data_IF_017264433120
#
_entry.id   IF_017264433120
#
_cell.length_a   1.000
_cell.length_b   1.000
_cell.length_c   1.000
_cell.angle_alpha   90.00
_cell.angle_beta   90.00
_cell.angle_gamma   90.00
#
_symmetry.space_group_name_H-M   'P 1'
#
loop_
_entity.id
_entity.type
_entity.pdbx_description
1 polymer ?
#
# COMPACT_ATOMS: atom_id res chain seq x y z
N UNK A 1 15.51 -26.90 32.73
CA UNK A 1 14.30 -27.02 31.89
C UNK A 1 14.55 -25.75 31.10
N UNK A 2 15.51 -25.78 30.05
CA UNK A 2 15.94 -25.10 28.71
C UNK A 2 14.30 -24.65 28.43
N UNK A 3 13.69 -23.97 27.53
CA UNK A 3 12.86 -23.41 26.74
C UNK A 3 13.77 -23.30 25.60
N UNK A 4 13.86 -23.80 24.10
CA UNK A 4 14.51 -23.65 22.79
C UNK A 4 13.79 -22.82 22.66
N UNK A 5 14.57 -21.65 22.42
CA UNK A 5 14.02 -20.69 21.78
C UNK A 5 14.19 -21.06 20.05
N UNK A 6 12.93 -20.92 19.73
CA UNK A 6 12.83 -21.22 18.09
C UNK A 6 12.93 -20.17 17.56
N UNK A 7 14.43 -20.79 16.57
CA UNK A 7 15.17 -19.69 15.56
C UNK A 7 13.95 -19.68 14.19
N UNK A 8 14.71 -19.13 13.40
CA UNK A 8 14.35 -18.74 12.41
C UNK A 8 13.31 -17.51 11.94
N UNK A 9 14.13 -16.24 12.06
CA UNK A 9 13.36 -14.99 10.66
C UNK A 9 13.21 -16.07 9.70
N UNK A 10 11.94 -15.61 8.81
CA UNK A 10 11.33 -15.94 8.06
C UNK A 10 10.67 -14.57 7.14
N UNK A 11 11.95 -13.76 6.88
CA UNK A 11 11.48 -13.70 4.96
C UNK A 11 10.29 -14.63 4.84
N UNK A 12 8.92 -13.93 4.88
CA UNK A 12 8.02 -14.65 3.92
C UNK A 12 8.23 -14.45 2.86
N UNK A 13 8.57 -15.92 2.18
CA UNK A 13 9.24 -15.99 0.62
C UNK A 13 8.33 -15.08 -0.31
N UNK A 14 9.39 -14.40 -1.32
CA UNK A 14 8.56 -14.08 -2.59
C UNK A 14 7.77 -14.56 -2.89
N UNK A 15 6.62 -14.13 -3.04
CA UNK A 15 5.48 -15.18 -3.19
C UNK A 15 5.31 -15.01 -5.07
N UNK A 16 6.07 -15.65 -5.70
CA UNK A 16 5.90 -15.48 -7.51
C UNK A 16 4.14 -15.62 -7.82
N UNK A 17 3.68 -15.34 -8.69
CA UNK A 17 2.58 -15.93 -8.86
C UNK A 17 2.42 -17.32 -9.21
N UNK A 18 3.24 -18.04 -9.76
CA UNK A 18 3.33 -19.27 -10.07
C UNK A 18 2.69 -20.60 -8.81
N UNK A 19 2.84 -19.85 -7.46
CA UNK A 19 2.44 -20.39 -6.27
C UNK A 19 0.97 -20.20 -5.81
N UNK A 20 -0.01 -19.43 -6.72
CA UNK A 20 -0.88 -18.76 -6.21
C UNK A 20 -2.29 -20.11 -6.46
N UNK A 21 -2.27 -20.83 -5.43
CA UNK A 21 -3.56 -21.50 -5.06
C UNK A 21 -4.82 -20.60 -5.32
N UNK A 22 -5.66 -21.03 -6.14
CA UNK A 22 -6.84 -20.39 -6.33
C UNK A 22 -8.02 -20.29 -5.01
N UNK A 23 -7.45 -19.28 -4.11
CA UNK A 23 -8.18 -19.35 -2.89
C UNK A 23 -9.93 -19.08 -3.55
N UNK A 24 -11.05 -19.47 -3.00
CA UNK A 24 -12.44 -19.39 -3.21
C UNK A 24 -12.23 -18.03 -2.60
N UNK A 25 -12.57 -16.86 -3.15
CA UNK A 25 -12.45 -15.66 -2.71
C UNK A 25 -13.69 -15.83 -1.91
N UNK A 26 -14.00 -15.07 -0.58
CA UNK A 26 -15.08 -14.57 -0.04
C UNK A 26 -15.94 -13.62 -0.79
N UNK A 27 -15.18 -12.86 -1.41
CA UNK A 27 -15.68 -11.96 -2.71
C UNK A 27 -15.78 -12.44 -4.00
N UNK A 28 -16.62 -13.41 -4.67
CA UNK A 28 -15.96 -14.29 -5.76
C UNK A 28 -15.45 -13.65 -6.90
N UNK A 29 -14.17 -13.61 -7.05
CA UNK A 29 -12.92 -13.48 -8.05
C UNK A 29 -11.99 -12.81 -7.89
N UNK A 30 -11.70 -12.48 -6.69
CA UNK A 30 -10.67 -11.61 -6.03
C UNK A 30 -9.32 -13.04 -5.73
N UNK A 31 -8.51 -12.45 -6.87
CA UNK A 31 -7.19 -13.51 -6.50
C UNK A 31 -5.75 -13.08 -5.48
N UNK A 32 -5.82 -11.33 -5.14
CA UNK A 32 -4.53 -11.58 -4.18
C UNK A 32 -5.27 -10.03 -3.70
N UNK A 33 -4.92 -9.88 -2.51
CA UNK A 33 -4.96 -8.41 -1.89
C UNK A 33 -3.69 -7.39 -1.99
N UNK A 34 -3.36 -6.75 -2.79
CA UNK A 34 -1.84 -5.92 -3.44
C UNK A 34 -2.41 -4.45 -1.75
N UNK A 35 -0.70 -4.44 -1.03
CA UNK A 35 -1.49 -3.51 -0.26
C UNK A 35 -0.32 -2.71 -0.12
N UNK A 36 -0.40 -1.41 -0.95
CA UNK A 36 0.80 -0.62 -0.78
C UNK A 36 0.53 0.56 0.25
N UNK A 37 1.68 0.47 1.13
CA UNK A 37 1.52 1.40 2.62
C UNK A 37 2.99 2.31 2.03
N UNK A 38 2.47 3.19 3.43
CA UNK A 38 3.48 4.31 4.15
C UNK A 38 3.14 4.84 5.46
N UNK A 39 3.78 6.08 6.17
CA UNK A 39 3.38 6.25 7.44
C UNK A 39 1.77 6.75 7.51
N UNK A 40 1.75 7.52 6.82
CA UNK A 40 -0.07 8.08 7.20
C UNK A 40 -0.88 7.77 6.08
N UNK A 41 -1.15 7.20 5.33
CA UNK A 41 -1.62 6.57 3.84
C UNK A 41 -2.14 7.28 3.03
N UNK A 42 -1.66 8.50 3.65
CA UNK A 42 -2.30 10.08 2.49
C UNK A 42 -1.66 10.51 1.33
N UNK A 43 -0.72 10.07 0.89
CA UNK A 43 0.34 10.58 -0.16
C UNK A 43 0.81 9.68 -1.09
N UNK A 44 2.10 8.94 -0.28
CA UNK A 44 3.08 7.93 -1.22
C UNK A 44 2.10 6.72 -1.77
N UNK A 45 1.15 5.77 -0.59
CA UNK A 45 0.39 4.65 -1.00
C UNK A 45 -0.63 4.68 -1.91
N UNK A 46 -1.56 5.58 -1.95
CA UNK A 46 -2.75 6.22 -2.91
C UNK A 46 -2.16 6.24 -4.50
N UNK A 47 -0.82 7.11 -3.83
CA UNK A 47 -0.07 7.61 -5.59
C UNK A 47 0.16 6.36 -6.44
N UNK A 48 1.11 5.46 -5.49
CA UNK A 48 1.14 3.92 -5.89
C UNK A 48 0.16 3.03 -6.02
N UNK A 49 -1.13 3.23 -5.52
CA UNK A 49 -2.52 2.59 -6.26
C UNK A 49 -2.73 3.03 -7.25
N UNK A 50 -3.32 4.08 -7.53
CA UNK A 50 -3.44 4.80 -8.78
C UNK A 50 -2.42 4.43 -9.97
N UNK A 51 -1.09 4.26 -9.70
CA UNK A 51 -0.07 4.16 -10.78
C UNK A 51 -0.25 2.51 -10.83
N UNK A 52 -0.62 2.03 -10.01
CA UNK A 52 -1.24 0.22 -10.38
C UNK A 52 -2.23 -0.01 -11.20
N UNK A 53 -3.12 0.89 -10.76
CA UNK A 53 -5.20 0.59 -11.24
C UNK A 53 -4.51 1.43 -12.64
N UNK A 54 -3.68 2.07 -13.16
CA UNK A 54 -3.42 2.90 -14.32
C UNK A 54 -3.97 4.21 -14.95
N UNK A 55 -4.89 4.73 -13.73
CA UNK A 55 -5.18 5.99 -13.81
C UNK A 55 -3.78 7.13 -13.40
N UNK A 56 -2.38 6.79 -12.85
CA UNK A 56 -1.30 7.67 -13.45
C UNK A 56 -0.04 6.74 -14.22
N UNK A 57 0.51 7.28 -14.99
CA UNK A 57 1.12 6.74 -15.96
C UNK A 57 2.55 6.39 -14.87
N UNK A 58 3.02 5.32 -15.35
CA UNK A 58 4.01 4.17 -14.71
C UNK A 58 5.29 5.54 -15.64
N UNK A 59 5.59 5.66 -16.56
CA UNK A 59 6.69 5.70 -17.34
C UNK A 59 7.35 7.60 -16.95
N UNK A 60 5.68 8.45 -16.82
CA UNK A 60 6.21 9.88 -16.31
C UNK A 60 5.57 10.00 -14.83
N UNK A 61 6.35 11.04 -14.57
CA UNK A 61 5.38 11.92 -13.01
C UNK A 61 4.29 12.52 -13.35
N UNK A 62 3.27 12.35 -12.15
CA UNK A 62 1.78 13.07 -12.27
C UNK A 62 2.42 14.72 -12.05
N UNK A 63 1.45 15.31 -12.90
CA UNK A 63 1.00 17.01 -12.69
C UNK A 63 0.44 17.02 -10.97
N UNK A 64 1.08 17.93 -9.90
CA UNK A 64 -0.12 18.42 -9.27
C UNK A 64 -1.44 18.15 -9.28
N UNK A 65 -2.12 18.78 -10.29
CA UNK A 65 -3.74 19.07 -10.70
C UNK A 65 -3.92 17.37 -10.91
N UNK A 66 -3.28 16.43 -11.55
CA UNK A 66 -3.71 15.16 -11.67
C UNK A 66 -3.34 14.32 -10.00
N UNK A 67 -2.93 14.92 -9.11
CA UNK A 67 -2.35 14.01 -8.12
C UNK A 67 -3.91 14.35 -6.73
N UNK A 68 -4.00 15.51 -6.88
CA UNK A 68 -4.95 16.35 -6.60
C UNK A 68 -6.59 16.10 -6.57
N UNK A 69 -6.44 15.08 -8.18
CA UNK A 69 -7.88 14.86 -8.49
C UNK A 69 -8.07 13.70 -8.37
N UNK A 70 -7.46 12.94 -7.78
CA UNK A 70 -7.45 11.15 -7.38
C UNK A 70 -8.14 10.95 -6.08
N UNK A 71 -8.45 10.02 -6.06
CA UNK A 71 -9.63 9.40 -5.46
C UNK A 71 -8.46 9.02 -4.33
N UNK A 72 -8.92 9.36 -2.76
CA UNK A 72 -8.06 8.83 -1.37
C UNK A 72 -6.53 9.44 -1.57
N UNK A 73 -6.04 10.29 -2.06
CA UNK A 73 -4.82 10.89 -2.17
C UNK A 73 -5.02 12.23 -1.51
N UNK A 74 -3.98 12.64 -0.48
CA UNK A 74 -4.18 13.78 0.19
C UNK A 74 -5.88 13.97 1.10
N UNK A 75 -6.63 13.17 1.50
CA UNK A 75 -7.39 12.51 2.37
C UNK A 75 -6.75 12.76 3.42
N UNK A 76 -7.43 14.02 3.89
CA UNK A 76 -6.53 13.97 6.06
C UNK A 76 -7.35 13.24 6.95
N UNK A 77 -8.24 12.90 6.62
CA UNK A 77 -9.38 12.19 6.77
C UNK A 77 -9.21 10.94 7.28
N UNK A 78 -8.33 10.10 6.66
CA UNK A 78 -7.63 9.13 6.26
C UNK A 78 -7.28 8.80 8.07
N UNK A 79 -7.56 7.73 8.72
CA UNK A 79 -6.78 6.60 9.73
C UNK A 79 -5.56 5.94 9.56
N UNK A 80 -4.75 6.25 9.98
CA UNK A 80 -3.85 4.91 9.83
C UNK A 80 -4.27 3.61 10.16
N UNK A 81 -3.57 2.53 10.18
CA UNK A 81 -3.92 1.16 10.61
C UNK A 81 -5.57 1.19 9.63
N UNK A 82 -6.10 1.55 9.34
CA UNK A 82 -7.22 1.38 8.50
C UNK A 82 -6.41 0.78 6.94
N UNK A 83 -7.27 -0.61 6.43
CA UNK A 83 -7.15 -0.71 5.20
C UNK A 83 -8.24 -0.11 4.16
N UNK A 84 -8.09 0.99 3.28
CA UNK A 84 -8.85 1.48 2.03
C UNK A 84 -8.53 0.69 0.81
N UNK A 85 -9.57 0.47 0.37
CA UNK A 85 -9.87 -0.25 -1.19
C UNK A 85 -9.56 0.74 -2.05
N UNK A 86 -8.66 0.54 -2.84
CA UNK A 86 -8.16 1.73 -4.21
C UNK A 86 -8.93 1.30 -5.14
N UNK A 87 -8.96 0.04 -5.52
CA UNK A 87 -10.10 -0.43 -6.61
C UNK A 87 -9.49 -1.76 -6.67
N UNK A 88 -10.26 -2.58 -8.68
CA UNK A 88 -9.75 -3.71 -8.53
C UNK A 88 -8.83 -3.58 -9.71
N UNK A 89 -7.71 -4.12 -10.52
CA UNK A 89 -7.02 -4.12 -11.01
C UNK A 89 -7.70 -5.35 -12.41
N UNK A 90 -6.64 -5.31 -14.10
CA UNK A 90 -7.33 -5.42 -14.70
C UNK A 90 -7.10 -7.41 -14.32
N UNK A 91 -6.48 -7.77 -13.62
CA UNK A 91 -6.64 -9.52 -13.16
C UNK A 91 -7.05 -10.31 -12.33
N UNK A 92 -8.01 -9.22 -11.45
CA UNK A 92 -9.01 -8.98 -10.31
C UNK A 92 -8.38 -9.60 -8.97
N UNK A 93 -6.48 -9.05 -8.66
CA UNK A 93 -6.65 -8.65 -7.65
C UNK A 93 -7.00 -6.57 -6.95
N UNK A 94 -7.15 -6.95 -5.44
CA UNK A 94 -7.83 -6.00 -4.98
C UNK A 94 -6.72 -5.05 -4.60
N UNK A 95 -6.55 -3.95 -4.55
CA UNK A 95 -5.37 -2.90 -4.36
C UNK A 95 -6.36 -2.04 -2.92
N UNK A 96 -5.12 -1.74 -2.03
CA UNK A 96 -5.47 -1.46 -1.24
C UNK A 96 -4.24 -0.36 -0.84
N UNK A 97 -4.33 0.59 -0.19
CA UNK A 97 -3.99 1.32 0.75
C UNK A 97 -3.66 1.72 2.09
N UNK A 98 -2.49 1.22 3.00
CA UNK A 98 -2.56 1.66 4.41
C UNK A 98 -1.69 2.50 5.11
N UNK A 99 -2.11 3.32 6.03
CA UNK A 99 -1.07 3.85 6.69
C UNK A 99 -0.57 3.18 8.06
N UNK A 100 0.64 3.31 7.88
CA UNK A 100 1.33 2.49 8.53
C UNK A 100 1.86 3.12 9.97
N UNK A 101 2.36 4.44 10.17
CA UNK A 101 2.95 4.71 10.91
C UNK A 101 4.77 4.20 11.12
N UNK A 102 4.98 4.11 12.20
CA UNK A 102 6.52 3.74 12.44
C UNK A 102 5.86 1.61 13.30
N UNK A 103 4.83 1.24 12.76
CA UNK A 103 4.00 0.08 13.28
C UNK A 103 3.87 -0.74 11.48
N UNK A 104 4.26 -0.73 10.74
CA UNK A 104 4.03 -1.36 9.31
C UNK A 104 4.36 -3.05 10.03
N UNK A 105 5.17 -3.56 10.87
CA UNK A 105 5.49 -5.16 10.87
C UNK A 105 4.15 -5.17 11.89
N UNK A 106 4.06 -4.88 12.59
CA UNK A 106 2.90 -5.27 13.37
C UNK A 106 1.87 -5.15 12.83
N UNK A 107 1.45 -4.14 12.11
CA UNK A 107 0.32 -4.17 11.53
C UNK A 107 -0.42 -5.28 10.40
N UNK A 108 1.19 -5.65 9.31
CA UNK A 108 0.89 -6.87 8.84
C UNK A 108 1.04 -8.24 9.08
N UNK A 109 1.44 -8.08 10.45
CA UNK A 109 1.18 -9.26 10.97
C UNK A 109 -0.46 -9.33 11.94
N UNK A 110 -0.84 -8.54 12.04
CA UNK A 110 -1.85 -8.36 12.97
C UNK A 110 -3.20 -9.20 11.51
N UNK A 111 -2.97 -8.30 9.90
CA UNK A 111 -3.85 -8.46 9.30
C UNK A 111 -3.62 -10.07 8.38
N UNK A 112 -2.48 -10.67 8.91
CA UNK A 112 -1.89 -12.08 8.25
C UNK A 112 -2.91 -12.57 9.19
N UNK A 113 -2.27 -12.58 10.74
CA UNK A 113 -2.91 -13.63 11.51
C UNK A 113 -4.64 -13.44 11.66
N UNK A 114 -5.33 -12.37 11.86
CA UNK A 114 -6.49 -12.17 12.23
C UNK A 114 -7.49 -12.92 10.69
N UNK A 115 -7.12 -12.43 9.53
CA UNK A 115 -7.39 -13.43 8.08
C UNK A 115 -7.42 -14.79 7.99
N UNK A 116 -6.10 -15.89 8.38
CA UNK A 116 -6.51 -16.64 8.82
C UNK A 116 -6.69 -16.65 9.69
N UNK A 117 -7.38 -16.74 10.66
CA UNK A 117 -8.04 -17.11 11.93
C UNK A 117 -9.92 -16.95 11.54
N UNK A 118 -10.49 -15.86 10.61
CA UNK A 118 -11.24 -15.72 10.00
C UNK A 118 -11.56 -16.26 8.84
N UNK A 119 -11.21 -16.47 8.45
CA UNK A 119 -11.33 -17.17 7.02
C UNK A 119 -10.80 -18.34 6.74
N UNK A 120 -9.98 -19.22 7.56
CA UNK A 120 -9.66 -20.20 7.49
C UNK A 120 -8.31 -20.87 6.40
N UNK A 121 -8.25 -19.61 5.51
CA UNK A 121 -7.72 -19.66 4.07
C UNK A 121 -6.24 -18.61 4.60
N UNK A 122 -5.31 -18.89 3.96
CA UNK A 122 -4.48 -17.78 3.85
C UNK A 122 -4.88 -16.83 2.91
N UNK A 123 -5.73 -15.61 3.03
CA UNK A 123 -6.37 -14.86 1.64
C UNK A 123 -4.59 -14.49 1.80
N UNK A 124 -4.58 -14.16 0.25
CA UNK A 124 -2.73 -13.84 0.02
C UNK A 124 -3.13 -11.86 -0.15
N UNK A 125 -1.81 -11.51 1.06
CA UNK A 125 -1.41 -10.23 1.12
C UNK A 125 -0.18 -10.22 0.63
N UNK A 126 -0.30 -9.46 0.04
CA UNK A 126 1.31 -8.86 -0.88
C UNK A 126 1.71 -7.20 -0.18
N UNK A 127 2.39 -7.16 0.79
CA UNK A 127 2.59 -6.01 1.11
C UNK A 127 4.02 -4.92 0.58
N UNK A 128 3.76 -3.80 0.18
CA UNK A 128 4.90 -3.18 -1.13
C UNK A 128 5.16 -1.63 -0.24
N UNK A 129 6.32 -1.26 0.41
CA UNK A 129 6.84 -0.23 1.17
C UNK A 129 6.84 0.90 -0.06
N UNK A 130 5.68 2.05 0.09
CA UNK A 130 6.23 3.12 -0.46
C UNK A 130 6.58 4.57 -0.12
N UNK A 131 6.62 3.83 1.05
CA UNK A 131 8.00 4.96 2.06
C UNK A 131 8.83 6.11 1.79
N UNK A 132 8.57 6.90 1.13
CA UNK A 132 9.56 8.00 0.59
C UNK A 132 9.93 9.44 1.10
N UNK A 133 8.36 10.03 1.41
CA UNK A 133 8.36 11.47 2.22
C UNK A 133 8.74 10.89 3.93
N UNK A 134 9.63 11.64 4.65
CA UNK A 134 9.98 11.45 5.74
C UNK A 134 8.83 11.83 6.56
N UNK A 135 8.58 10.96 7.56
CA UNK A 135 7.34 10.97 8.93
C UNK A 135 7.16 12.32 9.17
N UNK A 136 8.05 13.34 9.59
CA UNK A 136 7.97 14.76 10.22
C UNK A 136 7.13 15.27 9.02
N UNK A 137 7.73 15.35 7.61
CA UNK A 137 6.72 15.91 6.64
C UNK A 137 5.42 15.67 6.67
N UNK A 138 5.13 14.11 6.69
CA UNK A 138 3.74 13.71 6.40
C UNK A 138 3.01 14.55 7.72
N UNK A 139 3.79 14.22 8.87
CA UNK A 139 2.88 15.21 10.11
C UNK A 139 2.65 16.36 9.96
N UNK A 140 3.63 17.55 9.16
CA UNK A 140 4.00 18.60 9.30
C UNK A 140 2.92 19.06 7.82
N UNK A 141 2.76 18.08 6.70
CA UNK A 141 1.70 18.33 5.34
C UNK A 141 0.17 17.91 6.19
N UNK A 142 0.37 17.11 6.73
CA UNK A 142 -1.28 16.69 7.28
C UNK A 142 -1.65 17.92 8.34
N UNK A 143 -1.02 18.31 9.22
CA UNK A 143 -1.36 19.12 10.19
C UNK A 143 -1.49 20.98 9.40
N UNK A 144 -0.78 21.30 8.43
CA UNK A 144 -1.14 22.55 7.61
C UNK A 144 -2.33 22.17 6.86
N UNK A 145 -2.73 20.89 6.30
CA UNK A 145 -3.94 20.69 5.55
C UNK A 145 -5.11 20.59 6.22
N UNK A 146 -5.20 20.22 7.58
CA UNK A 146 -6.10 20.03 8.32
C UNK A 146 -6.69 22.16 8.80
N UNK A 147 -5.02 22.83 8.44
CA UNK A 147 -6.04 24.10 8.59
C UNK A 147 -6.62 25.15 7.26
N UNK A 148 -5.62 24.66 6.34
CA UNK A 148 -5.99 25.18 4.94
C UNK A 148 -5.70 23.94 3.98
N UNK A 149 -6.65 23.48 2.92
CA UNK A 149 -6.51 22.25 2.25
C UNK A 149 -5.24 22.47 1.21
N UNK A 150 -4.70 23.95 0.97
CA UNK A 150 -3.31 24.24 -0.07
C UNK A 150 -2.39 23.49 0.66
N UNK A 151 -1.69 23.25 2.17
CA UNK A 151 -0.86 22.47 2.97
C UNK A 151 -0.70 21.21 2.16
N UNK A 152 -1.75 20.65 1.36
CA UNK A 152 -1.62 19.32 0.72
C UNK A 152 -0.66 19.35 -0.10
N UNK A 153 -0.13 20.44 -0.77
CA UNK A 153 0.46 20.80 -1.97
C UNK A 153 2.20 21.05 -2.01
N UNK A 154 2.52 21.09 -0.16
CA UNK A 154 3.56 20.50 0.05
C UNK A 154 4.25 19.30 -0.09
N UNK A 155 3.29 18.14 -0.06
CA UNK A 155 3.57 16.64 -0.15
C UNK A 155 3.35 16.39 -1.87
N UNK A 156 2.23 16.84 -2.36
CA UNK A 156 2.25 17.04 -3.80
C UNK A 156 3.50 17.07 -4.55
N UNK A 157 4.53 17.86 -4.30
CA UNK A 157 5.70 18.26 -4.99
C UNK A 157 6.59 17.06 -4.74
N UNK A 158 6.81 16.58 -3.61
CA UNK A 158 7.63 15.43 -3.12
C UNK A 158 6.99 13.79 -3.04
N UNK A 159 6.05 13.65 -3.41
CA UNK A 159 5.30 13.02 -4.05
C UNK A 159 5.81 12.80 -4.97
N UNK A 160 6.06 13.60 -6.25
CA UNK A 160 6.51 14.41 -7.82
C UNK A 160 8.12 13.74 -7.09
N UNK A 161 8.76 14.24 -6.52
CA UNK A 161 9.95 13.84 -6.79
C UNK A 161 10.45 12.66 -6.04
N UNK A 162 9.39 11.72 -5.55
CA UNK A 162 9.85 10.48 -5.43
C UNK A 162 8.88 9.56 -6.18
N UNK A 163 8.57 10.09 -7.57
CA UNK A 163 7.88 9.44 -8.22
C UNK A 163 8.48 7.98 -9.11
N UNK A 164 10.03 8.07 -9.44
CA UNK A 164 10.36 7.23 -9.71
C UNK A 164 10.87 5.91 -8.75
N UNK A 165 10.91 6.35 -7.30
CA UNK A 165 11.16 5.12 -6.43
C UNK A 165 9.70 4.87 -6.42
N UNK A 166 8.55 5.09 -6.03
CA UNK A 166 7.13 4.61 -6.30
C UNK A 166 6.81 3.36 -7.34
N UNK A 167 7.07 4.24 -8.81
CA UNK A 167 7.15 3.36 -10.18
C UNK A 167 7.89 2.84 -9.83
N UNK A 168 8.75 2.43 -9.54
CA UNK A 168 9.65 1.20 -9.08
C UNK A 168 8.67 -0.07 -8.30
N UNK A 169 8.53 0.50 -7.00
CA UNK A 169 7.58 -0.11 -6.32
C UNK A 169 7.06 -0.99 -7.12
N UNK A 170 6.02 0.10 -7.48
CA UNK A 170 5.42 -0.78 -8.58
C UNK A 170 5.32 -1.29 -9.04
N UNK A 171 6.27 -1.45 -9.88
CA UNK A 171 6.85 -2.80 -11.11
C UNK A 171 7.25 -3.62 -10.71
N UNK A 172 7.96 -3.28 -9.59
CA UNK A 172 8.01 -4.39 -8.51
C UNK A 172 7.11 -5.66 -7.84
N UNK A 173 5.95 -4.89 -7.29
CA UNK A 173 4.13 -5.31 -7.37
C UNK A 173 4.39 -6.50 -8.14
N UNK A 174 3.84 -5.53 -9.83
CA UNK A 174 3.55 -6.19 -10.91
C UNK A 174 4.55 -7.31 -11.26
N UNK A 175 5.56 -7.39 -11.14
CA UNK A 175 6.50 -8.52 -11.20
C UNK A 175 6.24 -9.78 -10.40
N UNK A 176 5.99 -9.47 -9.14
CA UNK A 176 5.63 -10.61 -8.12
C UNK A 176 4.44 -10.86 -8.25
N UNK A 177 3.16 -10.22 -8.97
CA UNK A 177 1.88 -11.00 -9.51
C UNK A 177 2.29 -11.30 -10.87
N UNK A 178 3.36 -11.09 -11.83
CA UNK A 178 3.33 -12.10 -12.65
C UNK A 178 3.25 -11.59 -14.09
N UNK A 179 3.10 -10.39 -14.33
CA UNK A 179 2.72 -9.74 -15.33
C UNK A 179 3.19 -8.17 -15.76
#
# INVERSE_FOLDING_TARGET
RTVPLCPCVSVYPRCRKENIKQVPGLWGGIVVNVVYYCWDGIFDSPMAAMIHLGYLSEERPPKIGELLALPNYGRVDRAAGRLYLAGVDGYKNAVFTLGCLNKAELIQRVILEATRQLFKSEAQFLFFDCQSIPAWRCFLAKKLAMADPSGLRLNCRESIKSFAKIAAVVKNAKENLGY
#
